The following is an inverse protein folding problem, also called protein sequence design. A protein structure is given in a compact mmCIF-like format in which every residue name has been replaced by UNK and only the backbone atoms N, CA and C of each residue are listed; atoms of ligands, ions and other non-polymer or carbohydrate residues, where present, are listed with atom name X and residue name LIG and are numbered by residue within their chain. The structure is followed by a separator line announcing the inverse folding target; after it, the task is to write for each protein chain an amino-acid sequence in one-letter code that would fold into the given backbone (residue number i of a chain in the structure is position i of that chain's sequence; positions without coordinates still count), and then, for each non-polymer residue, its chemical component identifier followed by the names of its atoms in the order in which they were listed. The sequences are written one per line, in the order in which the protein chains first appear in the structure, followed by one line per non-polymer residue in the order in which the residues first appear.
data_IF_371739762096
#
_entry.id   IF_371739762096
#
_cell.length_a   1.000
_cell.length_b   1.000
_cell.length_c   1.000
_cell.angle_alpha   90.00
_cell.angle_beta   90.00
_cell.angle_gamma   90.00
#
_symmetry.space_group_name_H-M   'P 1'
#
loop_
_entity.id
_entity.type
_entity.pdbx_description
1 polymer ?
#
# COMPACT_ATOMS: atom_id res chain seq x y z
N UNK A 1 7.83 -0.54 30.17
CA UNK A 1 7.95 0.48 29.08
C UNK A 1 7.44 1.45 28.72
N UNK A 2 7.99 2.55 27.72
CA UNK A 2 7.50 3.86 27.70
C UNK A 2 7.38 4.18 26.39
N UNK A 3 6.48 4.61 25.76
CA UNK A 3 6.25 5.61 24.13
C UNK A 3 7.09 6.90 24.27
N UNK A 4 7.96 6.68 23.63
CA UNK A 4 8.42 7.70 23.54
C UNK A 4 7.93 8.81 22.19
N UNK A 5 7.83 8.14 21.35
CA UNK A 5 7.12 8.93 20.11
C UNK A 5 6.33 7.74 19.37
N UNK A 6 4.62 8.66 19.36
CA UNK A 6 3.64 7.62 19.18
C UNK A 6 3.97 7.76 17.29
N UNK A 7 4.05 8.70 16.83
CA UNK A 7 4.00 8.06 15.12
C UNK A 7 5.52 8.27 15.07
N UNK A 8 6.00 7.60 14.24
CA UNK A 8 7.57 8.17 13.59
C UNK A 8 7.34 8.07 12.18
N UNK A 9 6.60 7.59 11.80
CA UNK A 9 6.69 7.07 9.84
C UNK A 9 5.22 6.79 9.71
N UNK A 10 5.43 7.06 8.24
CA UNK A 10 4.61 6.08 7.66
C UNK A 10 4.80 4.90 7.04
N UNK A 11 4.39 3.89 6.84
CA UNK A 11 4.67 2.43 6.44
C UNK A 11 3.44 1.80 5.33
N UNK A 12 3.83 1.66 4.09
CA UNK A 12 3.30 0.84 2.90
C UNK A 12 2.88 -0.23 3.31
N UNK A 13 1.75 -0.84 2.62
CA UNK A 13 1.25 -2.47 2.70
C UNK A 13 2.20 -2.79 2.20
N UNK A 14 2.96 -3.16 1.31
CA UNK A 14 4.16 -3.28 0.50
C UNK A 14 5.15 -3.50 1.59
N UNK A 15 5.69 -2.51 2.20
CA UNK A 15 6.98 -2.69 2.97
C UNK A 15 6.65 -3.47 4.06
N UNK A 16 5.01 -3.32 5.03
CA UNK A 16 4.86 -4.49 5.77
C UNK A 16 4.61 -5.67 5.74
N UNK A 17 4.37 -6.16 4.32
CA UNK A 17 4.38 -7.50 3.39
C UNK A 17 5.75 -8.43 3.02
N UNK A 18 6.77 -6.96 2.94
CA UNK A 18 7.91 -7.50 2.99
C UNK A 18 8.82 -7.60 4.18
N UNK A 19 8.31 -6.85 5.42
CA UNK A 19 9.18 -6.99 6.66
C UNK A 19 8.30 -8.96 7.22
N UNK A 20 6.69 -8.52 7.23
CA UNK A 20 6.19 -10.06 7.42
C UNK A 20 6.79 -11.10 6.62
N UNK A 21 7.51 -10.95 5.93
CA UNK A 21 7.52 -12.28 5.10
C UNK A 21 9.46 -12.52 5.16
N UNK A 22 10.09 -11.05 5.60
CA UNK A 22 11.62 -11.90 6.36
C UNK A 22 11.30 -12.08 7.84
N UNK A 23 10.34 -11.77 8.98
CA UNK A 23 10.27 -12.32 10.33
C UNK A 23 9.74 -13.97 9.98
N UNK A 24 8.61 -14.17 8.73
CA UNK A 24 8.27 -15.47 8.81
C UNK A 24 9.57 -16.13 8.53
N UNK A 25 10.50 -15.68 8.02
CA UNK A 25 11.79 -16.42 7.37
C UNK A 25 12.49 -16.56 8.74
N UNK A 26 12.51 -15.77 9.64
CA UNK A 26 13.30 -15.85 10.80
C UNK A 26 12.70 -16.68 11.57
N UNK A 27 11.50 -16.38 11.97
CA UNK A 27 10.75 -17.80 12.49
C UNK A 27 10.60 -18.72 12.11
N UNK A 28 10.88 -19.27 11.37
CA UNK A 28 10.78 -20.78 10.83
C UNK A 28 12.04 -21.15 10.44
N UNK A 29 13.34 -20.16 10.99
CA UNK A 29 14.90 -20.85 11.40
C UNK A 29 14.63 -21.38 12.55
N UNK A 30 13.96 -20.89 13.93
CA UNK A 30 13.77 -21.16 14.95
C UNK A 30 13.29 -22.26 15.30
N UNK A 31 14.32 -23.19 16.50
CA UNK A 31 13.29 -24.75 16.88
C UNK A 31 12.03 -24.67 17.26
N UNK A 32 11.08 -25.44 16.76
CA UNK A 32 9.57 -25.71 17.41
C UNK A 32 9.29 -25.01 18.58
N UNK A 33 9.89 -25.43 19.84
CA UNK A 33 10.00 -25.29 21.06
C UNK A 33 9.84 -23.11 21.54
N UNK A 34 10.93 -22.34 20.44
CA UNK A 34 11.18 -21.24 20.74
C UNK A 34 10.19 -20.52 19.37
N UNK A 35 8.92 -20.92 18.79
CA UNK A 35 8.34 -20.32 18.02
C UNK A 35 7.11 -20.16 18.90
N UNK A 36 6.37 -18.53 18.87
CA UNK A 36 5.54 -17.89 19.73
C UNK A 36 4.17 -18.24 18.40
N UNK A 37 3.47 -18.70 18.97
CA UNK A 37 2.16 -19.47 18.86
C UNK A 37 1.26 -18.20 18.17
N UNK A 38 1.08 -17.10 19.13
CA UNK A 38 0.31 -15.85 18.81
C UNK A 38 1.35 -14.90 17.67
N UNK A 39 2.47 -14.80 17.71
CA UNK A 39 2.98 -13.84 16.54
C UNK A 39 3.10 -15.36 15.15
N UNK A 40 2.50 -16.38 15.00
CA UNK A 40 2.63 -17.25 14.04
C UNK A 40 1.25 -16.84 13.51
N UNK A 41 0.10 -16.73 14.16
CA UNK A 41 -1.18 -16.56 13.64
C UNK A 41 -1.10 -15.21 13.33
N UNK A 42 -0.65 -13.77 13.93
CA UNK A 42 -0.68 -12.61 13.35
C UNK A 42 -0.24 -12.64 12.21
N UNK A 43 1.58 -13.33 11.70
CA UNK A 43 1.83 -13.36 10.48
C UNK A 43 1.22 -13.76 9.68
N UNK A 44 0.47 -14.76 10.15
CA UNK A 44 -0.47 -15.63 8.93
C UNK A 44 -1.70 -14.97 8.48
N UNK A 45 -2.65 -14.28 9.42
CA UNK A 45 -3.51 -13.33 9.11
C UNK A 45 -3.31 -12.18 8.44
N UNK A 46 -2.33 -11.31 8.79
CA UNK A 46 -2.12 -9.72 7.86
C UNK A 46 -1.46 -10.25 6.44
N UNK A 47 -0.57 -11.58 6.82
CA UNK A 47 -0.01 -11.56 5.18
C UNK A 47 -0.88 -12.35 4.86
N UNK A 48 -2.20 -13.18 4.91
CA UNK A 48 -2.77 -13.32 3.80
C UNK A 48 -3.96 -12.32 3.26
N UNK A 49 -4.20 -10.95 4.73
CA UNK A 49 -4.86 -10.00 4.24
C UNK A 49 -4.02 -9.43 3.20
N UNK A 50 -2.72 -9.05 3.28
CA UNK A 50 -2.52 -8.18 2.48
C UNK A 50 -1.85 -8.89 1.11
N UNK A 51 -1.74 -9.61 0.95
CA UNK A 51 -1.81 -10.67 -0.37
C UNK A 51 -2.99 -10.48 -1.23
N UNK A 52 -3.90 -10.10 -0.85
CA UNK A 52 -5.37 -9.67 -1.39
C UNK A 52 -5.58 -8.37 -1.93
N UNK A 53 -4.70 -7.75 -1.25
CA UNK A 53 -4.21 -6.11 -1.57
C UNK A 53 -3.71 -5.97 -2.92
N UNK A 54 -3.14 -5.18 -3.42
CA UNK A 54 -2.48 -4.87 -4.30
C UNK A 54 -1.06 -4.81 -4.50
N UNK A 55 -0.48 -4.65 -2.72
CA UNK A 55 0.43 -4.29 -2.22
C UNK A 55 1.09 -6.10 -2.77
N UNK A 56 0.65 -7.40 -2.87
CA UNK A 56 1.19 -8.24 -3.35
C UNK A 56 1.91 -8.49 -4.57
N UNK A 57 1.73 -7.32 -5.69
CA UNK A 57 1.99 -7.44 -6.71
C UNK A 57 2.88 -6.42 -7.42
N UNK A 58 2.84 -5.60 -6.44
CA UNK A 58 4.04 -3.98 -6.73
C UNK A 58 5.53 -4.05 -6.42
N UNK A 59 6.27 -3.36 -6.94
CA UNK A 59 7.58 -3.68 -6.65
C UNK A 59 8.09 -2.53 -5.86
N UNK A 60 8.80 -1.87 -5.69
CA UNK A 60 9.88 -1.28 -4.85
C UNK A 60 10.19 -0.03 -6.31
N UNK A 61 10.49 -0.52 -7.35
CA UNK A 61 10.50 0.56 -8.37
C UNK A 61 9.19 0.75 -9.01
N UNK A 62 8.05 0.36 -8.83
CA UNK A 62 6.81 1.10 -9.53
C UNK A 62 6.43 2.36 -8.38
N UNK A 63 6.70 1.97 -7.06
CA UNK A 63 6.08 2.57 -6.09
C UNK A 63 6.82 3.99 -6.07
N UNK A 64 8.64 3.78 -6.35
CA UNK A 64 9.29 5.06 -6.38
C UNK A 64 9.19 6.01 -7.57
N UNK A 65 8.68 5.38 -8.66
CA UNK A 65 8.36 5.79 -9.39
C UNK A 65 6.89 6.57 -9.65
N UNK A 66 5.92 5.93 -9.33
CA UNK A 66 4.53 6.65 -8.81
C UNK A 66 4.98 7.60 -7.86
N UNK A 67 5.75 7.51 -7.03
CA UNK A 67 5.68 9.25 -5.84
C UNK A 67 6.41 10.22 -7.44
N UNK A 68 7.68 9.67 -7.67
CA UNK A 68 8.00 10.81 -8.74
C UNK A 68 7.00 11.40 -9.69
N UNK A 69 6.19 10.78 -10.44
CA UNK A 69 4.77 11.25 -11.29
C UNK A 69 3.57 12.11 -10.09
N UNK A 70 3.88 11.36 -8.97
CA UNK A 70 2.89 11.99 -8.04
C UNK A 70 3.07 13.04 -7.58
N UNK A 71 4.21 13.71 -7.57
CA UNK A 71 5.30 14.78 -7.04
C UNK A 71 4.83 16.00 -7.77
N UNK A 72 4.28 16.51 -8.84
CA UNK A 72 3.83 18.00 -9.79
C UNK A 72 2.53 18.24 -8.71
N UNK A 73 1.92 16.80 -8.47
CA UNK A 73 0.40 17.17 -7.89
C UNK A 73 0.32 17.78 -6.30
N UNK A 74 1.30 17.52 -5.78
CA UNK A 74 1.26 18.29 -4.20
C UNK A 74 0.53 17.62 -3.10
N UNK A 75 0.47 16.22 -3.27
CA UNK A 75 -0.20 15.41 -2.10
C UNK A 75 0.40 15.51 -1.46
N UNK A 76 -0.20 15.20 0.12
CA UNK A 76 0.16 14.76 1.49
C UNK A 76 0.89 13.43 1.33
N UNK A 77 1.58 13.30 2.11
CA UNK A 77 2.52 11.87 2.30
C UNK A 77 1.57 10.60 2.90
N UNK A 78 -0.14 11.26 3.48
CA UNK A 78 -0.98 10.16 3.74
C UNK A 78 -2.35 9.71 2.72
N UNK A 79 -2.33 10.58 1.87
CA UNK A 79 -2.79 10.79 0.14
C UNK A 79 -1.98 9.89 -0.81
N UNK A 80 -0.80 10.20 -0.56
CA UNK A 80 0.22 8.96 -1.63
C UNK A 80 0.38 8.22 -1.04
N UNK A 81 0.28 7.35 0.21
CA UNK A 81 0.25 6.13 0.45
C UNK A 81 -1.14 5.74 0.41
N UNK A 82 -2.19 6.38 0.32
CA UNK A 82 -3.66 5.87 -0.15
C UNK A 82 -3.59 5.19 -1.31
N UNK A 83 -3.26 6.02 -2.06
CA UNK A 83 -2.90 6.26 -3.67
C UNK A 83 -1.98 4.55 -4.27
N UNK A 84 -1.13 4.29 -3.48
CA UNK A 84 -0.50 2.92 -3.68
C UNK A 84 -0.72 1.80 -2.86
N UNK A 85 -1.53 2.23 -1.92
CA UNK A 85 -1.94 0.38 -0.86
C UNK A 85 -3.59 0.41 -1.81
N UNK A 86 -4.23 1.44 -1.93
CA UNK A 86 -5.38 1.20 -3.01
C UNK A 86 -5.39 0.90 -4.39
N UNK A 87 -4.71 1.63 -5.20
CA UNK A 87 -4.64 1.53 -6.81
C UNK A 87 -5.61 1.88 -7.15
N UNK A 88 -6.46 2.97 -7.08
CA UNK A 88 -7.41 3.60 -7.43
C UNK A 88 -7.56 3.43 -9.10
N UNK A 89 -8.70 2.72 -9.84
CA UNK A 89 -8.64 2.96 -11.20
C UNK A 89 -9.12 3.43 -11.77
N UNK A 90 -10.25 4.51 -10.94
CA UNK A 90 -11.53 5.71 -11.45
C UNK A 90 -10.92 7.20 -11.23
N UNK A 91 -11.69 7.73 -11.59
CA UNK A 91 -11.61 9.06 -10.85
C UNK A 91 -12.53 9.26 -10.11
N UNK A 92 -13.29 9.17 -9.80
CA UNK A 92 -14.40 8.84 -8.76
C UNK A 92 -13.60 8.20 -6.79
N UNK A 93 -12.62 7.33 -7.22
CA UNK A 93 -11.85 6.78 -6.26
C UNK A 93 -10.94 7.53 -5.85
N UNK A 94 -10.16 8.76 -6.79
CA UNK A 94 -9.27 9.62 -6.42
C UNK A 94 -10.01 10.59 -5.31
N UNK A 95 -11.34 10.91 -6.04
CA UNK A 95 -11.94 12.09 -5.39
C UNK A 95 -12.20 11.98 -3.56
N UNK A 96 -12.26 10.57 -3.92
CA UNK A 96 -12.82 10.28 -1.86
C UNK A 96 -11.35 10.12 -1.72
N UNK A 97 -10.34 9.90 -1.90
CA UNK A 97 -9.11 9.74 -1.38
C UNK A 97 -8.51 11.31 -0.96
N UNK A 98 -8.21 12.02 -1.85
CA UNK A 98 -8.05 13.17 -1.97
C UNK A 98 -8.71 14.69 -1.43
N UNK A 99 -8.45 14.92 -0.67
CA UNK A 99 -9.48 15.92 -0.24
C UNK A 99 -9.59 17.05 -0.63
N UNK A 100 -9.98 17.85 -1.02
CA UNK A 100 -10.24 19.26 -1.80
C UNK A 100 -9.57 18.95 -3.58
N UNK A 101 -9.72 17.86 -4.19
CA UNK A 101 -9.51 17.71 -5.32
C UNK A 101 -9.72 18.30 -6.51
N UNK A 102 -11.06 19.38 -6.24
CA UNK A 102 -11.35 20.15 -7.27
C UNK A 102 -10.56 21.17 -7.24
N UNK A 103 -10.55 21.49 -5.76
CA UNK A 103 -9.26 23.06 -6.34
C UNK A 103 -7.81 22.87 -6.32
N UNK A 104 -7.22 21.26 -5.85
CA UNK A 104 -6.03 21.36 -5.46
C UNK A 104 -5.99 20.73 -7.73
N UNK A 105 -6.67 19.69 -7.66
CA UNK A 105 -6.22 18.94 -9.68
C UNK A 105 -7.74 19.66 -10.28
N UNK A 106 -7.59 21.04 -10.29
CA UNK A 106 -8.27 22.04 -11.58
C UNK A 106 -9.02 21.89 -12.61
N UNK A 107 -8.45 20.43 -12.99
CA UNK A 107 -9.40 19.88 -14.26
C UNK A 107 -9.48 18.35 -14.20
N UNK A 108 -9.93 18.23 -14.94
CA UNK A 108 -10.67 17.01 -15.09
C UNK A 108 -9.48 15.67 -15.79
N UNK A 109 -8.60 16.62 -16.98
CA UNK A 109 -7.60 16.08 -17.56
C UNK A 109 -6.74 15.57 -16.85
N UNK A 110 -6.65 16.42 -15.50
CA UNK A 110 -5.04 15.96 -14.84
C UNK A 110 -5.77 14.90 -14.24
N UNK A 111 -6.63 14.68 -13.62
CA UNK A 111 -7.39 13.71 -12.41
C UNK A 111 -7.06 12.68 -13.11
N UNK A 112 -7.39 12.32 -14.83
CA UNK A 112 -7.46 11.08 -15.66
C UNK A 112 -6.08 10.98 -15.70
N UNK A 113 -5.36 11.67 -16.06
CA UNK A 113 -3.31 11.72 -15.92
C UNK A 113 -3.15 11.32 -14.50
N UNK A 114 -4.10 11.63 -13.62
CA UNK A 114 -3.29 10.54 -12.17
C UNK A 114 -3.92 9.29 -12.37
N UNK A 115 -4.79 9.06 -12.71
CA UNK A 115 -5.36 7.52 -12.87
C UNK A 115 -4.98 6.77 -13.77
N UNK A 116 -4.06 7.52 -14.80
CA UNK A 116 -3.78 6.87 -15.87
C UNK A 116 -2.17 6.42 -15.50
N UNK A 117 -1.60 7.23 -14.81
CA UNK A 117 -0.23 7.37 -14.44
C UNK A 117 -0.35 5.73 -13.00
N UNK A 118 -1.05 6.07 -12.16
CA UNK A 118 -1.26 4.96 -11.15
C UNK A 118 -1.36 3.61 -11.83
N UNK A 119 -2.08 3.44 -12.80
CA UNK A 119 -2.73 2.44 -13.67
C UNK A 119 -1.55 1.64 -14.34
N UNK A 120 -0.42 2.92 -15.07
CA UNK A 120 0.70 2.32 -15.73
C UNK A 120 2.17 2.17 -14.83
N UNK A 121 1.92 2.69 -13.86
CA UNK A 121 3.22 2.38 -12.89
C UNK A 121 2.85 1.40 -11.98
N UNK A 122 1.63 0.39 -11.52
CA UNK A 122 1.07 -0.32 -10.57
C UNK A 122 0.47 -1.51 -11.60
N UNK A 123 0.95 -2.81 -11.35
CA UNK A 123 0.47 -3.81 -11.81
C UNK A 123 -0.95 -4.19 -11.61
N UNK A 124 -1.66 -4.58 -12.69
CA UNK A 124 -2.91 -5.27 -12.49
C UNK A 124 -3.82 -5.74 -11.24
N UNK A 125 -4.92 -5.23 -10.58
CA UNK A 125 -5.29 -5.38 -9.33
C UNK A 125 -5.06 -7.27 -9.47
N UNK A 126 -4.96 -7.56 -8.42
CA UNK A 126 -5.12 -9.14 -8.24
C UNK A 126 -6.74 -9.11 -8.23
N UNK A 127 -7.09 -10.03 -9.31
CA UNK A 127 -8.45 -10.34 -9.80
C UNK A 127 -8.99 -10.88 -8.19
N UNK A 128 -9.41 -10.36 -7.83
CA UNK A 128 -10.22 -10.98 -6.53
C UNK A 128 -11.11 -11.72 -7.23
N UNK A 129 -11.59 -13.13 -7.06
CA UNK A 129 -12.28 -14.14 -7.26
C UNK A 129 -13.20 -13.46 -5.90
N UNK A 130 -14.33 -12.27 -6.57
CA UNK A 130 -15.58 -12.26 -6.23
C UNK A 130 -16.38 -13.29 -6.24
N UNK A 131 -15.96 -14.60 -6.12
CA UNK A 131 -17.09 -16.10 -5.96
C UNK A 131 -17.74 -15.97 -4.65
N UNK A 132 -18.68 -15.51 -4.60
CA UNK A 132 -19.97 -15.91 -4.03
C UNK A 132 -21.13 -15.61 -4.47
#
# INVERSE_FOLDING_TARGET
MEVLNKQITLLTNYEVLDLLNKVKKEEDKKSKNDRSKHLATILYETTKYLKKTPAADQSVEAIEKLIVDVAPYKLTAAETLQLINLRPSTTTEIQLLIEESEERIKTEEKLESLVNVVTDCLPSRPASSMTQ
#
